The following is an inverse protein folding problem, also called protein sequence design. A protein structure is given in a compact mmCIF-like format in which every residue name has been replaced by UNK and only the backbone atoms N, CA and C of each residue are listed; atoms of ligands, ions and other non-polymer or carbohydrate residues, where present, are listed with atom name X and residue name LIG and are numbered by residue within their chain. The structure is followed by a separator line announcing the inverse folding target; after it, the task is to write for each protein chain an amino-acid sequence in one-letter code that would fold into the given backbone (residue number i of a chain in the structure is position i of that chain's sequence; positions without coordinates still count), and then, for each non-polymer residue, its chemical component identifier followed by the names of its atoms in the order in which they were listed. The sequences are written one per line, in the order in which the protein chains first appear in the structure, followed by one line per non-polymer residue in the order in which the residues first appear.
data_IF_797889368359
#
_entry.id   IF_797889368359
#
_cell.length_a   1.000
_cell.length_b   1.000
_cell.length_c   1.000
_cell.angle_alpha   90.00
_cell.angle_beta   90.00
_cell.angle_gamma   90.00
#
_symmetry.space_group_name_H-M   'P 1'
#
loop_
_entity.id
_entity.type
_entity.pdbx_description
1 polymer ?
#
# COMPACT_ATOMS: atom_id res chain seq x y z
N UNK A 1 19.46 -10.69 43.32
CA UNK A 1 18.44 -9.01 43.52
C UNK A 1 19.54 -7.75 43.18
N UNK A 2 19.42 -7.58 42.31
CA UNK A 2 19.48 -6.18 41.86
C UNK A 2 18.61 -5.88 40.13
N UNK A 3 16.99 -5.52 40.36
CA UNK A 3 16.47 -5.24 38.97
C UNK A 3 16.40 -3.53 39.09
N UNK A 4 17.68 -3.62 38.28
CA UNK A 4 17.96 -2.30 37.91
C UNK A 4 18.63 -1.63 36.55
N UNK A 5 18.05 -2.27 35.90
CA UNK A 5 17.89 -2.86 34.19
C UNK A 5 16.39 -1.70 34.02
N UNK A 6 16.91 -0.55 34.17
CA UNK A 6 16.29 0.69 33.27
C UNK A 6 15.84 0.51 32.14
N UNK A 7 14.03 0.69 32.16
CA UNK A 7 13.67 0.91 31.51
C UNK A 7 14.05 1.58 30.49
N UNK A 8 14.31 1.25 29.32
CA UNK A 8 14.59 2.47 28.31
C UNK A 8 13.58 1.85 27.00
N UNK A 9 12.53 3.36 26.77
CA UNK A 9 11.27 2.88 25.99
C UNK A 9 11.48 2.71 24.39
N UNK A 10 12.53 2.62 24.04
CA UNK A 10 13.01 2.63 22.70
C UNK A 10 14.72 1.68 22.59
N UNK A 11 14.59 0.80 23.41
CA UNK A 11 15.95 -0.54 22.25
C UNK A 11 15.05 -0.69 21.05
N UNK A 12 15.51 0.05 20.17
CA UNK A 12 15.80 -0.14 18.44
C UNK A 12 16.51 -0.90 18.74
N UNK A 13 16.26 -2.47 17.88
CA UNK A 13 17.73 -3.30 17.58
C UNK A 13 17.78 -2.90 16.06
N UNK A 14 19.15 -3.00 15.67
CA UNK A 14 20.04 -2.55 14.52
C UNK A 14 18.74 -3.48 13.81
N UNK A 15 18.12 -4.28 13.62
CA UNK A 15 17.31 -4.68 12.74
C UNK A 15 16.25 -3.79 12.52
N UNK A 16 15.40 -3.29 13.60
CA UNK A 16 14.32 -2.49 13.09
C UNK A 16 14.73 -1.55 12.68
N UNK A 17 15.72 -0.71 13.03
CA UNK A 17 16.33 0.30 11.90
C UNK A 17 16.52 0.02 10.63
N UNK A 18 16.95 -1.10 10.65
CA UNK A 18 17.35 -1.56 8.79
C UNK A 18 15.92 -1.92 8.12
N UNK A 19 15.00 -2.46 8.92
CA UNK A 19 13.62 -2.36 8.21
C UNK A 19 12.95 -1.76 8.26
N UNK A 20 13.11 -0.27 8.88
CA UNK A 20 12.90 0.98 8.82
C UNK A 20 13.18 1.89 7.70
N UNK A 21 14.63 1.53 7.21
CA UNK A 21 15.26 2.38 6.72
C UNK A 21 15.30 1.94 5.37
N UNK A 22 14.30 0.56 4.90
CA UNK A 22 14.65 -0.21 4.10
C UNK A 22 13.00 0.18 3.27
N UNK A 23 11.90 0.57 4.25
CA UNK A 23 10.44 0.79 4.12
C UNK A 23 10.54 2.14 3.86
N UNK A 24 11.22 2.86 4.76
CA UNK A 24 11.54 4.57 3.62
C UNK A 24 12.00 4.67 2.66
N UNK A 25 12.91 3.85 2.39
CA UNK A 25 13.47 3.99 1.02
C UNK A 25 12.57 3.33 -0.25
N UNK A 26 11.82 2.38 -0.01
CA UNK A 26 11.20 1.64 -0.48
C UNK A 26 10.24 2.93 -0.95
N UNK A 27 9.73 3.74 -0.02
CA UNK A 27 8.49 4.75 -0.45
C UNK A 27 8.85 5.89 -1.20
N UNK A 28 10.23 6.18 -0.34
CA UNK A 28 10.91 7.18 -1.15
C UNK A 28 11.22 6.72 -3.25
N UNK A 29 11.39 5.82 -3.28
CA UNK A 29 11.99 5.04 -4.08
C UNK A 29 9.95 5.14 -5.36
N UNK A 30 8.72 4.46 -4.49
CA UNK A 30 8.22 4.84 -5.47
C UNK A 30 6.94 6.26 -5.69
N UNK A 31 7.70 7.36 -4.65
CA UNK A 31 7.16 8.56 -5.00
C UNK A 31 8.52 9.20 -6.16
N UNK A 32 9.46 8.79 -5.55
CA UNK A 32 10.43 9.23 -6.85
C UNK A 32 9.97 8.54 -8.28
N UNK A 33 9.58 7.64 -8.28
CA UNK A 33 8.89 7.37 -9.77
C UNK A 33 7.75 7.91 -10.37
N UNK A 34 7.44 7.90 -8.79
CA UNK A 34 5.39 8.75 -9.60
C UNK A 34 5.36 9.92 -9.97
N UNK A 35 6.22 10.93 -9.26
CA UNK A 35 6.68 12.36 -9.69
C UNK A 35 7.91 12.67 -10.79
N UNK A 36 8.50 11.42 -11.31
CA UNK A 36 9.32 11.16 -12.36
C UNK A 36 9.07 11.40 -13.93
N UNK A 37 9.57 12.25 -14.67
CA UNK A 37 8.80 11.73 -16.24
C UNK A 37 9.04 10.73 -16.56
N UNK A 38 9.82 9.76 -16.17
CA UNK A 38 9.84 8.38 -16.88
C UNK A 38 8.84 7.58 -16.41
N UNK A 39 8.20 7.76 -15.00
CA UNK A 39 7.10 7.16 -14.55
C UNK A 39 6.04 7.68 -14.77
N UNK A 40 6.03 9.08 -15.16
CA UNK A 40 4.40 9.54 -15.67
C UNK A 40 4.19 8.99 -17.24
N UNK A 41 5.33 9.21 -17.93
CA UNK A 41 5.74 8.71 -19.35
C UNK A 41 4.95 7.11 -19.35
N UNK A 42 5.55 6.08 -18.19
CA UNK A 42 5.31 4.86 -18.56
C UNK A 42 4.08 4.58 -17.99
N UNK A 43 3.20 5.38 -17.59
CA UNK A 43 1.93 5.18 -16.87
C UNK A 43 0.65 5.54 -17.62
N UNK A 44 1.29 6.98 -18.43
CA UNK A 44 0.71 7.31 -19.69
C UNK A 44 0.42 6.04 -20.65
N UNK A 45 1.47 5.51 -21.29
CA UNK A 45 1.66 4.57 -21.79
C UNK A 45 0.24 3.29 -21.59
N UNK A 46 0.35 3.07 -19.92
CA UNK A 46 -0.22 2.00 -19.37
C UNK A 46 -1.79 2.37 -19.97
N UNK A 47 -1.62 3.76 -19.42
CA UNK A 47 -3.56 4.38 -19.45
C UNK A 47 -4.15 4.23 -21.03
N UNK A 48 -2.87 4.28 -22.11
CA UNK A 48 -3.47 4.26 -23.56
C UNK A 48 -3.97 2.94 -23.77
N UNK A 49 -2.74 2.07 -23.12
CA UNK A 49 -3.49 0.38 -23.62
C UNK A 49 -4.35 -0.17 -22.93
N UNK A 50 -5.08 0.46 -22.10
CA UNK A 50 -5.63 0.47 -20.89
C UNK A 50 -6.72 1.11 -20.89
N UNK A 51 -7.24 2.08 -21.97
CA UNK A 51 -8.31 2.92 -22.25
C UNK A 51 -9.68 2.37 -21.61
N UNK A 52 -9.97 0.98 -21.61
CA UNK A 52 -11.36 0.31 -21.23
C UNK A 52 -11.36 0.35 -19.77
N UNK A 53 -10.29 0.74 -18.90
CA UNK A 53 -9.90 1.10 -17.09
C UNK A 53 -10.79 1.99 -16.74
N UNK A 54 -10.94 3.05 -17.50
CA UNK A 54 -11.86 4.37 -17.19
C UNK A 54 -13.11 4.27 -16.31
N UNK A 55 -14.07 3.25 -16.39
CA UNK A 55 -14.98 2.68 -16.10
C UNK A 55 -14.68 2.37 -14.05
N UNK A 56 -13.26 1.81 -14.32
CA UNK A 56 -12.68 1.21 -13.08
C UNK A 56 -12.36 2.61 -11.71
N UNK A 57 -12.32 3.39 -12.16
CA UNK A 57 -12.37 4.56 -11.37
C UNK A 57 -13.56 4.62 -10.13
N UNK A 58 -15.24 4.21 -10.96
CA UNK A 58 -15.68 3.85 -10.09
C UNK A 58 -15.83 3.02 -8.79
N UNK A 59 -14.62 2.41 -9.13
CA UNK A 59 -14.15 0.97 -8.03
C UNK A 59 -13.70 1.54 -6.66
N UNK A 60 -13.12 3.07 -6.99
CA UNK A 60 -12.06 3.66 -6.04
C UNK A 60 -13.26 3.91 -4.38
N UNK A 61 -14.10 4.61 -4.73
CA UNK A 61 -14.67 4.27 -2.90
C UNK A 61 -14.72 2.95 -2.34
N UNK A 62 -15.16 1.93 -3.08
CA UNK A 62 -14.63 0.84 -2.48
C UNK A 62 -13.36 -0.25 -2.33
N UNK A 63 -12.45 0.45 -2.58
CA UNK A 63 -11.18 0.25 -2.16
C UNK A 63 -10.62 1.20 -0.89
N UNK A 64 -11.13 2.76 -0.84
CA UNK A 64 -10.87 3.49 0.38
C UNK A 64 -11.55 3.01 1.24
N UNK A 65 -12.76 2.47 1.57
CA UNK A 65 -14.25 1.82 2.44
C UNK A 65 -13.62 0.55 3.00
N UNK A 66 -13.28 -0.11 1.87
CA UNK A 66 -12.61 -1.37 2.28
C UNK A 66 -11.52 -1.61 2.64
N UNK A 67 -10.32 -0.65 2.37
CA UNK A 67 -9.04 -0.29 3.04
C UNK A 67 -8.94 0.33 4.43
N UNK A 68 -10.25 1.22 4.93
CA UNK A 68 -10.30 1.64 6.05
C UNK A 68 -10.95 0.55 7.09
N UNK A 69 -11.83 -0.34 6.77
CA UNK A 69 -12.44 -1.79 7.11
C UNK A 69 -11.63 -2.31 7.32
N UNK A 70 -10.44 -2.59 6.55
CA UNK A 70 -9.69 -3.97 6.93
C UNK A 70 -8.37 -3.34 8.40
N UNK A 71 -8.11 -1.92 7.78
CA UNK A 71 -7.30 -1.20 8.58
C UNK A 71 -7.51 -1.12 10.43
N UNK A 72 -9.05 -1.07 10.52
CA UNK A 72 -10.13 -1.14 11.56
C UNK A 72 -9.78 -3.20 12.57
N UNK A 73 -10.15 -3.69 11.27
CA UNK A 73 -10.37 -5.11 11.89
C UNK A 73 -8.90 -5.71 11.88
N UNK A 74 -7.33 -5.67 11.96
CA UNK A 74 -6.18 -6.32 11.14
C UNK A 74 -5.75 -5.44 12.99
N UNK A 75 -5.45 -4.43 13.77
CA UNK A 75 -5.20 -4.33 14.87
C UNK A 75 -6.18 -4.87 16.00
N UNK A 76 -7.62 -4.74 15.85
CA UNK A 76 -8.53 -5.11 16.35
C UNK A 76 -8.98 -6.55 16.73
N UNK A 77 -8.16 -7.33 15.97
CA UNK A 77 -8.05 -8.82 16.12
C UNK A 77 -6.77 -9.48 16.40
N UNK A 78 -7.18 -9.73 17.75
CA UNK A 78 -6.31 -10.77 18.34
C UNK A 78 -5.94 -11.83 17.66
N UNK A 79 -6.42 -12.20 16.74
CA UNK A 79 -6.34 -13.22 15.67
C UNK A 79 -4.79 -13.66 15.45
N UNK A 80 -3.77 -15.00 15.98
CA UNK A 80 -2.41 -14.86 15.74
C UNK A 80 -2.31 -14.90 14.25
N UNK A 81 -3.36 -15.72 13.41
CA UNK A 81 -2.97 -15.62 11.94
C UNK A 81 -2.88 -14.54 11.10
N UNK A 82 -2.77 -12.99 12.17
CA UNK A 82 -2.42 -11.94 11.13
C UNK A 82 -1.58 -11.77 11.37
N UNK A 83 -0.39 -12.21 12.51
CA UNK A 83 0.85 -11.82 12.78
C UNK A 83 1.68 -12.17 11.48
N UNK A 84 3.29 -11.26 11.05
CA UNK A 84 3.42 -10.05 11.55
C UNK A 84 2.64 -8.80 11.10
N UNK A 85 1.65 -8.07 11.72
CA UNK A 85 1.11 -7.32 11.56
C UNK A 85 1.55 -5.81 10.55
N UNK A 86 2.59 -5.96 10.47
CA UNK A 86 4.00 -4.53 10.09
C UNK A 86 2.99 -4.53 8.42
N UNK A 87 3.64 -5.51 7.44
CA UNK A 87 3.30 -5.21 5.77
C UNK A 87 2.41 -5.18 6.05
N UNK A 88 1.56 -5.42 7.08
CA UNK A 88 0.02 -5.97 6.52
C UNK A 88 -0.38 -4.45 6.78
N UNK A 89 0.12 -3.61 7.89
CA UNK A 89 -0.91 -2.09 8.36
C UNK A 89 -0.02 -1.55 7.05
N UNK A 90 1.18 -1.67 6.61
CA UNK A 90 2.24 -0.52 6.01
C UNK A 90 1.51 -1.08 4.33
N UNK A 91 0.84 -1.95 4.15
CA UNK A 91 0.09 -2.16 2.77
C UNK A 91 -0.83 -1.34 2.50
N UNK A 92 -2.11 -1.59 3.67
CA UNK A 92 -2.88 -0.51 3.83
C UNK A 92 -2.94 0.95 3.69
N UNK A 93 -1.86 1.07 4.23
CA UNK A 93 -1.56 2.57 4.31
C UNK A 93 -0.87 3.38 3.21
N UNK A 94 -0.35 2.39 2.45
CA UNK A 94 -0.20 2.76 1.05
C UNK A 94 -1.21 2.91 0.14
N UNK A 95 -1.92 1.80 0.22
CA UNK A 95 -3.40 2.09 -0.38
C UNK A 95 -4.09 2.94 -0.01
N UNK A 96 -4.13 3.18 0.63
CA UNK A 96 -5.26 4.31 1.50
C UNK A 96 -4.59 5.64 1.14
N UNK A 97 -2.99 5.73 0.90
CA UNK A 97 -2.61 7.09 0.26
C UNK A 97 -2.70 6.85 -0.97
N UNK A 98 -2.87 6.02 -1.57
CA UNK A 98 -3.03 6.00 -3.31
C UNK A 98 -4.64 6.58 -3.20
N UNK A 99 -5.64 6.14 -2.68
CA UNK A 99 -6.41 7.10 -2.40
C UNK A 99 -6.84 8.12 -1.74
N UNK A 100 -6.15 8.36 -1.46
CA UNK A 100 -5.97 9.72 -0.71
C UNK A 100 -5.88 11.13 -1.66
N UNK A 101 -4.62 10.56 -2.69
CA UNK A 101 -3.92 11.44 -3.20
C UNK A 101 -5.24 12.42 -4.33
N UNK A 102 -6.20 11.63 -5.20
CA UNK A 102 -7.09 12.13 -5.85
C UNK A 102 -7.63 13.55 -5.36
N UNK A 103 -7.98 12.58 -4.17
CA UNK A 103 -8.74 13.47 -3.38
C UNK A 103 -7.94 14.88 -3.31
N UNK A 104 -7.06 15.00 -2.72
CA UNK A 104 -6.35 16.19 -2.69
C UNK A 104 -6.50 17.26 -3.97
N UNK A 105 -5.77 16.32 -4.90
CA UNK A 105 -6.08 17.46 -6.09
C UNK A 105 -7.23 18.24 -6.75
N UNK A 106 -8.26 16.86 -6.14
CA UNK A 106 -9.84 17.38 -6.53
C UNK A 106 -10.05 18.61 -5.59
N UNK A 107 -9.65 19.09 -4.28
CA UNK A 107 -10.13 19.79 -3.57
C UNK A 107 -9.49 21.01 -3.73
N UNK A 108 -7.71 20.51 -3.51
CA UNK A 108 -7.00 21.80 -3.30
C UNK A 108 -6.08 22.35 -4.85
N UNK A 109 -5.79 21.63 -5.90
CA UNK A 109 -6.43 21.74 -7.29
C UNK A 109 -4.53 22.07 -7.68
N UNK A 110 -3.64 21.52 -6.83
CA UNK A 110 -2.06 21.38 -6.60
C UNK A 110 -1.62 20.29 -7.87
N UNK A 111 -0.71 21.23 -8.50
CA UNK A 111 -0.23 20.99 -10.11
C UNK A 111 1.02 19.47 -9.87
N UNK A 112 0.40 18.77 -8.97
CA UNK A 112 1.55 17.38 -8.65
C UNK A 112 1.02 16.32 -9.26
N UNK A 113 2.17 15.55 -10.51
CA UNK A 113 1.40 14.63 -10.95
C UNK A 113 0.45 13.55 -9.65
N UNK A 114 -0.67 13.48 -9.19
CA UNK A 114 -1.18 12.79 -8.35
C UNK A 114 -1.38 11.64 -8.77
N UNK A 115 -2.02 11.58 -10.22
CA UNK A 115 -2.48 10.20 -10.67
C UNK A 115 -1.35 9.13 -11.26
N UNK A 116 0.09 9.47 -11.11
CA UNK A 116 1.25 8.84 -11.71
C UNK A 116 1.19 8.48 -10.13
N UNK A 117 1.58 9.15 -9.01
CA UNK A 117 1.68 8.63 -7.73
C UNK A 117 0.50 7.84 -7.20
N UNK A 118 -0.42 7.69 -7.88
CA UNK A 118 -1.56 6.94 -7.57
C UNK A 118 -1.35 5.82 -7.82
N UNK A 119 -1.29 5.73 -9.38
CA UNK A 119 -0.58 4.36 -9.72
C UNK A 119 0.56 3.48 -9.12
N UNK A 120 1.74 4.16 -8.89
CA UNK A 120 2.86 4.08 -8.18
C UNK A 120 2.18 3.60 -6.91
N UNK A 121 1.55 4.39 -6.17
CA UNK A 121 1.23 3.51 -4.56
C UNK A 121 0.41 2.27 -4.64
N UNK A 122 -0.29 2.14 -5.99
CA UNK A 122 -1.05 1.24 -5.98
C UNK A 122 -0.55 -0.28 -6.54
N UNK A 123 0.27 0.25 -7.56
CA UNK A 123 1.86 -0.65 -7.26
C UNK A 123 2.25 -1.66 -6.65
N UNK A 124 2.68 -0.39 -5.64
CA UNK A 124 3.84 -0.68 -4.82
C UNK A 124 3.26 -0.93 -3.33
N UNK A 125 1.68 -1.14 -3.28
CA UNK A 125 1.29 -2.13 -2.32
C UNK A 125 1.51 -3.59 -2.56
N UNK A 126 1.53 -4.27 -4.19
CA UNK A 126 1.94 -5.52 -4.08
C UNK A 126 3.00 -6.47 -3.14
N UNK A 127 3.92 -6.04 -3.67
CA UNK A 127 5.50 -6.54 -3.19
C UNK A 127 4.92 -6.57 -1.20
N UNK A 128 4.44 -5.09 -0.79
CA UNK A 128 4.02 -5.13 0.59
C UNK A 128 3.20 -6.85 0.75
N UNK A 129 2.32 -7.06 0.35
CA UNK A 129 1.64 -8.19 0.43
C UNK A 129 2.20 -9.10 0.55
N UNK A 130 3.14 -9.37 -0.85
CA UNK A 130 3.87 -10.82 -0.65
C UNK A 130 5.22 -10.75 0.37
N UNK A 131 5.41 -9.57 0.61
CA UNK A 131 6.10 -9.59 2.07
C UNK A 131 6.24 -9.97 3.01
N UNK A 132 4.86 -9.69 3.47
CA UNK A 132 3.46 -10.10 4.58
C UNK A 132 3.90 -11.93 4.49
N UNK A 133 3.49 -12.22 3.34
CA UNK A 133 3.59 -13.82 3.08
C UNK A 133 4.90 -14.71 3.24
N UNK A 134 6.18 -14.02 2.68
CA UNK A 134 7.10 -14.44 2.77
C UNK A 134 7.56 -14.57 4.75
N UNK A 135 7.40 -13.27 5.09
CA UNK A 135 7.74 -13.19 6.70
C UNK A 135 6.73 -13.92 7.26
N UNK A 136 5.89 -14.72 7.08
CA UNK A 136 5.10 -15.85 7.77
C UNK A 136 5.63 -17.23 7.14
N UNK A 137 5.77 -17.34 5.62
CA UNK A 137 6.51 -18.35 5.62
C UNK A 137 8.45 -18.38 6.30
N UNK A 138 8.87 -17.25 6.37
CA UNK A 138 10.66 -17.20 7.29
C UNK A 138 9.82 -17.53 8.98
N UNK A 139 9.06 -17.21 9.37
CA UNK A 139 9.04 -17.37 10.55
C UNK A 139 7.91 -18.79 10.78
N UNK A 140 8.19 -20.10 9.97
CA UNK A 140 7.36 -20.99 9.69
C UNK A 140 5.98 -21.24 10.21
N UNK A 141 5.18 -19.84 10.13
CA UNK A 141 3.74 -20.03 10.56
C UNK A 141 2.63 -20.63 9.63
N UNK A 142 1.74 -21.59 9.93
CA UNK A 142 0.59 -22.46 9.51
C UNK A 142 0.19 -20.82 8.23
N UNK A 143 -0.30 -21.71 6.90
CA UNK A 143 -1.34 -21.07 5.97
C UNK A 143 -2.51 -21.69 6.23
N UNK A 144 -3.35 -21.04 6.84
CA UNK A 144 -4.63 -20.68 7.57
C UNK A 144 -5.33 -20.38 6.57
N UNK A 145 -6.66 -20.56 6.09
CA UNK A 145 -7.54 -20.31 5.27
C UNK A 145 -7.95 -18.84 5.44
N UNK A 146 -8.02 -18.26 6.85
CA UNK A 146 -7.74 -16.63 7.04
C UNK A 146 -6.90 -15.98 6.66
N UNK A 147 -5.24 -16.68 6.45
CA UNK A 147 -4.39 -15.78 5.99
C UNK A 147 -4.24 -15.96 4.34
N UNK A 148 -5.02 -16.64 3.72
CA UNK A 148 -5.30 -17.22 2.15
C UNK A 148 -6.71 -16.03 1.96
N UNK A 149 -7.40 -16.09 2.81
CA UNK A 149 -8.88 -15.14 2.57
C UNK A 149 -7.86 -13.43 2.80
N UNK A 150 -7.30 -13.12 3.50
CA UNK A 150 -6.62 -12.37 4.13
C UNK A 150 -5.70 -11.41 2.96
N UNK A 151 -4.69 -12.34 2.32
CA UNK A 151 -3.91 -12.13 1.33
C UNK A 151 -4.89 -11.73 0.38
N UNK A 152 -5.56 -12.37 -0.73
CA UNK A 152 -6.48 -12.28 -1.44
C UNK A 152 -7.05 -11.16 -1.61
N UNK A 153 -7.88 -11.14 -0.42
CA UNK A 153 -8.57 -9.10 -0.09
C UNK A 153 -7.17 -8.05 -0.27
N UNK A 154 -5.92 -8.74 -0.03
CA UNK A 154 -5.34 -7.36 -0.03
C UNK A 154 -4.77 -7.15 -1.32
N UNK A 155 -4.23 -8.25 -1.77
CA UNK A 155 -3.85 -8.15 -3.25
C UNK A 155 -5.02 -7.71 -4.73
N UNK A 156 -6.76 -7.96 -3.85
CA UNK A 156 -7.86 -7.31 -4.85
C UNK A 156 -8.01 -5.75 -4.37
N UNK A 157 -7.88 -5.54 -3.22
CA UNK A 157 -7.70 -4.08 -3.15
C UNK A 157 -6.16 -3.14 -3.87
N UNK A 158 -5.48 -3.87 -3.63
CA UNK A 158 -4.23 -3.50 -4.37
C UNK A 158 -4.29 -3.07 -5.89
N UNK A 159 -4.68 -4.33 -6.49
CA UNK A 159 -5.19 -4.11 -7.87
C UNK A 159 -6.30 -3.34 -7.82
N UNK A 160 -7.70 -2.92 -7.52
CA UNK A 160 -8.65 -2.08 -7.52
C UNK A 160 -7.78 -0.82 -7.50
N UNK A 161 -7.20 -0.79 -6.22
CA UNK A 161 -6.19 0.85 -6.33
C UNK A 161 -5.76 1.07 -7.62
N UNK A 162 -4.74 0.25 -8.23
CA UNK A 162 -4.33 0.75 -8.87
C UNK A 162 -5.04 0.44 -10.49
N UNK A 163 -5.99 -0.17 -10.59
CA UNK A 163 -6.88 0.06 -11.68
C UNK A 163 -7.52 1.30 -11.84
N UNK A 164 -8.17 1.96 -10.55
CA UNK A 164 -8.98 2.54 -10.30
C UNK A 164 -7.66 4.18 -10.37
N UNK A 165 -6.63 4.02 -10.63
CA UNK A 165 -5.65 4.60 -10.67
C UNK A 165 -5.28 5.34 -11.96
N UNK A 166 -5.55 4.34 -13.14
CA UNK A 166 -5.05 3.93 -14.11
C UNK A 166 -6.36 4.55 -14.81
N UNK A 167 -8.04 4.42 -14.12
CA UNK A 167 -8.81 4.89 -14.75
C UNK A 167 -9.16 6.26 -14.28
N UNK A 168 -8.34 6.29 -13.78
CA UNK A 168 -8.24 8.05 -13.32
C UNK A 168 -7.81 8.78 -14.38
N UNK A 169 -6.17 8.56 -14.33
CA UNK A 169 -5.37 8.75 -15.49
C UNK A 169 -6.47 9.34 -16.88
N UNK A 170 -7.04 7.96 -17.18
CA UNK A 170 -7.80 8.09 -18.53
C UNK A 170 -8.86 9.08 -18.63
N UNK A 171 -9.56 9.34 -17.44
CA UNK A 171 -10.73 10.22 -17.67
C UNK A 171 -10.27 11.60 -17.41
N UNK A 172 -9.17 12.21 -16.72
CA UNK A 172 -8.60 13.06 -16.67
C UNK A 172 -7.49 13.56 -17.83
N UNK A 173 -7.94 13.11 -19.02
CA UNK A 173 -7.61 13.65 -20.32
C UNK A 173 -6.62 14.62 -20.26
N UNK A 174 -4.83 14.12 -20.05
CA UNK A 174 -3.79 14.91 -20.20
C UNK A 174 -4.23 15.95 -21.46
#
# INVERSE_FOLDING_TARGET
MDESRSDQPFRFDLKDLLLATGILGYLCGLVSLGVSGIGWGSIRHLAIVFEMAAPAFFAWPFVFFGSLAMLLVIPLSDNPNRRPKLFLLLNLAVVLAACCLPLIHFFWGWIVPFESLTVCFGLGAFPLSIAWLVHRWALEMPLSPAVSRTFYLLMFLDLAATVSGIGLCVIFDF
#
